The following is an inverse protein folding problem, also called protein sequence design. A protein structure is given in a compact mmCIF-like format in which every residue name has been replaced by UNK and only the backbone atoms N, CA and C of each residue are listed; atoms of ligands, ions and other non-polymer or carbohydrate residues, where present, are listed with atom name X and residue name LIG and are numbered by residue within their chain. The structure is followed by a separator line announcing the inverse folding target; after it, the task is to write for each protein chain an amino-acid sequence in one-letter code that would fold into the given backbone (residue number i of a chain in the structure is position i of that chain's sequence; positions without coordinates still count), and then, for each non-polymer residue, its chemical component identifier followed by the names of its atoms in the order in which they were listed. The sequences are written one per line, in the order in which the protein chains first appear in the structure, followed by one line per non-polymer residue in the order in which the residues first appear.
data_IF_425234128757
#
_entry.id   IF_425234128757
#
_cell.length_a   1.000
_cell.length_b   1.000
_cell.length_c   1.000
_cell.angle_alpha   90.00
_cell.angle_beta   90.00
_cell.angle_gamma   90.00
#
_symmetry.space_group_name_H-M   'P 1'
#
loop_
_entity.id
_entity.type
_entity.pdbx_description
1 polymer ?
#
# COMPACT_ATOMS: atom_id res chain seq x y z
N UNK A 1 -18.78 30.71 -45.45
CA UNK A 1 -17.67 29.93 -46.62
C UNK A 1 -17.45 28.78 -46.25
N UNK A 2 -18.43 27.59 -46.70
CA UNK A 2 -18.31 26.48 -46.17
C UNK A 2 -17.35 25.25 -47.60
N UNK A 3 -15.96 25.14 -46.75
CA UNK A 3 -14.83 24.66 -47.50
C UNK A 3 -14.36 23.34 -48.38
N UNK A 4 -15.69 22.77 -47.59
CA UNK A 4 -15.42 20.81 -48.27
C UNK A 4 -16.53 20.46 -49.34
N UNK A 5 -16.75 19.96 -49.94
CA UNK A 5 -17.98 19.31 -50.50
C UNK A 5 -17.36 18.07 -49.55
N UNK A 6 -18.71 17.16 -49.58
CA UNK A 6 -18.49 16.21 -48.90
C UNK A 6 -18.67 15.13 -49.87
N UNK A 7 -17.21 14.34 -49.72
CA UNK A 7 -17.19 12.77 -50.14
C UNK A 7 -17.98 11.84 -50.16
N UNK A 8 -17.91 11.38 -51.61
CA UNK A 8 -18.73 10.04 -51.98
C UNK A 8 -18.77 9.00 -50.97
N UNK A 9 -20.09 8.56 -50.74
CA UNK A 9 -20.28 7.46 -49.90
C UNK A 9 -19.45 6.21 -50.02
N UNK A 10 -19.02 5.74 -51.32
CA UNK A 10 -18.43 4.94 -51.83
C UNK A 10 -16.46 4.93 -51.30
N UNK A 11 -16.03 6.62 -50.98
CA UNK A 11 -15.06 6.58 -50.62
C UNK A 11 -14.82 6.65 -49.31
N UNK A 12 -15.92 7.36 -48.45
CA UNK A 12 -15.83 7.75 -46.85
C UNK A 12 -16.31 5.93 -46.15
N UNK A 13 -17.08 5.07 -46.58
CA UNK A 13 -17.40 3.97 -45.73
C UNK A 13 -16.15 3.34 -45.75
N UNK A 14 -14.87 2.70 -46.49
CA UNK A 14 -14.06 1.72 -46.99
C UNK A 14 -13.21 2.69 -45.90
N UNK A 15 -12.72 4.26 -45.99
CA UNK A 15 -11.93 4.87 -45.38
C UNK A 15 -12.70 4.82 -43.39
N UNK A 16 -13.77 4.87 -43.47
CA UNK A 16 -14.24 4.56 -42.13
C UNK A 16 -14.03 3.03 -41.58
N UNK A 17 -14.15 2.45 -42.38
CA UNK A 17 -14.10 0.91 -42.10
C UNK A 17 -12.60 0.61 -41.55
N UNK A 18 -11.15 1.58 -42.64
CA UNK A 18 -10.13 0.96 -42.42
C UNK A 18 -9.72 2.00 -40.68
N UNK A 19 -10.27 2.92 -40.16
CA UNK A 19 -10.00 3.76 -39.27
C UNK A 19 -10.70 2.86 -37.81
N UNK A 20 -12.06 2.37 -38.00
CA UNK A 20 -12.36 1.59 -36.88
C UNK A 20 -11.59 0.28 -37.05
N UNK A 21 -11.47 -0.38 -38.01
CA UNK A 21 -9.57 -1.89 -37.85
C UNK A 21 -8.91 -1.50 -37.22
N UNK A 22 -7.86 -0.25 -37.79
CA UNK A 22 -6.69 0.60 -36.90
C UNK A 22 -7.18 0.45 -35.78
N UNK A 23 -8.31 1.23 -35.16
CA UNK A 23 -8.64 1.60 -33.87
C UNK A 23 -9.05 0.26 -33.13
N UNK A 24 -9.49 -0.62 -33.23
CA UNK A 24 -9.44 -1.78 -32.92
C UNK A 24 -8.21 -2.25 -32.86
N UNK A 25 -7.45 -2.39 -33.81
CA UNK A 25 -5.99 -3.12 -33.55
C UNK A 25 -5.07 -2.68 -32.62
N UNK A 26 -5.06 -1.40 -32.68
CA UNK A 26 -4.71 -0.22 -31.63
C UNK A 26 -5.00 -0.42 -30.01
N UNK A 27 -6.20 -0.34 -29.86
CA UNK A 27 -7.11 -1.16 -28.70
C UNK A 27 -6.72 -2.54 -28.13
N UNK A 28 -6.37 -3.24 -29.23
CA UNK A 28 -5.81 -4.79 -29.12
C UNK A 28 -4.58 -4.80 -28.18
N UNK A 29 -3.73 -4.06 -29.51
CA UNK A 29 -1.94 -4.32 -28.87
C UNK A 29 -2.64 -3.31 -27.55
N UNK A 30 -2.90 -2.50 -27.16
CA UNK A 30 -2.67 -1.49 -25.94
C UNK A 30 -3.09 -2.36 -24.91
N UNK A 31 -4.57 -3.32 -25.20
CA UNK A 31 -4.72 -4.10 -23.97
C UNK A 31 -3.93 -5.05 -23.88
N UNK A 32 -3.09 -6.04 -25.16
CA UNK A 32 -2.37 -6.66 -24.76
C UNK A 32 -1.12 -6.15 -24.38
N UNK A 33 -0.85 -5.51 -24.79
CA UNK A 33 0.29 -4.53 -23.96
C UNK A 33 0.39 -4.25 -22.14
N UNK A 34 -0.83 -3.64 -22.19
CA UNK A 34 -0.73 -3.11 -21.00
C UNK A 34 -1.43 -4.28 -19.63
N UNK A 35 -1.97 -5.03 -20.51
CA UNK A 35 -2.83 -5.76 -19.28
C UNK A 35 -2.06 -7.78 -19.19
N UNK A 36 -1.70 -7.78 -20.65
CA UNK A 36 -1.51 -9.29 -20.50
C UNK A 36 -0.27 -9.62 -20.66
N UNK A 37 0.96 -8.69 -21.18
CA UNK A 37 2.36 -8.99 -21.36
C UNK A 37 2.83 -8.13 -20.11
N UNK A 38 2.73 -7.20 -19.89
CA UNK A 38 3.88 -6.62 -18.57
C UNK A 38 3.33 -7.57 -17.51
N UNK A 39 2.19 -8.10 -17.45
CA UNK A 39 1.49 -8.80 -15.75
C UNK A 39 2.17 -10.28 -16.07
N UNK A 40 1.91 -10.97 -17.16
CA UNK A 40 1.92 -12.38 -17.03
C UNK A 40 3.43 -13.04 -17.34
N UNK A 41 4.24 -12.29 -18.29
CA UNK A 41 5.31 -12.12 -18.81
C UNK A 41 6.34 -12.30 -17.26
N UNK A 42 6.55 -11.13 -16.89
CA UNK A 42 7.32 -10.80 -14.90
C UNK A 42 7.07 -11.92 -14.60
N UNK A 43 5.54 -11.99 -14.19
CA UNK A 43 4.95 -12.97 -13.31
C UNK A 43 5.86 -14.02 -12.90
N UNK A 44 5.94 -15.19 -14.16
CA UNK A 44 6.40 -16.42 -14.28
C UNK A 44 7.95 -16.64 -14.25
N UNK A 45 8.45 -15.55 -14.64
CA UNK A 45 10.05 -15.30 -14.50
C UNK A 45 10.27 -14.79 -13.00
N UNK A 46 9.74 -13.77 -12.71
CA UNK A 46 9.74 -13.41 -11.22
C UNK A 46 9.60 -14.64 -9.91
N UNK A 47 8.38 -15.17 -9.98
CA UNK A 47 8.13 -16.47 -9.38
C UNK A 47 9.19 -17.33 -9.85
N UNK A 48 9.60 -18.17 -10.57
CA UNK A 48 10.54 -18.90 -10.86
C UNK A 48 11.79 -19.04 -10.23
N UNK A 49 12.27 -17.69 -9.32
CA UNK A 49 13.28 -17.48 -9.11
C UNK A 49 13.18 -18.02 -7.23
N UNK A 50 11.88 -18.44 -7.25
CA UNK A 50 11.28 -18.73 -5.81
C UNK A 50 11.97 -20.32 -5.71
N UNK A 51 12.68 -20.71 -4.81
CA UNK A 51 13.33 -21.96 -4.51
C UNK A 51 12.35 -22.46 -3.46
N UNK A 52 12.52 -24.06 -3.08
CA UNK A 52 11.44 -24.68 -1.99
C UNK A 52 11.39 -24.64 -0.57
N UNK A 53 12.41 -23.44 -0.40
CA UNK A 53 12.82 -22.46 0.92
C UNK A 53 11.53 -21.33 0.80
N UNK A 54 10.98 -21.07 -0.45
CA UNK A 54 10.08 -20.00 -0.36
C UNK A 54 8.75 -20.02 0.33
N UNK A 55 8.54 -19.09 1.53
CA UNK A 55 7.08 -18.76 2.05
C UNK A 55 5.99 -18.33 1.08
N UNK A 56 4.79 -18.74 1.39
CA UNK A 56 3.51 -18.38 0.19
C UNK A 56 2.63 -18.23 1.45
N UNK A 57 2.19 -16.63 1.20
CA UNK A 57 1.08 -16.31 1.93
C UNK A 57 0.11 -15.77 1.08
N UNK A 58 -1.63 -16.50 1.40
CA UNK A 58 -2.68 -16.01 0.64
C UNK A 58 -2.85 -14.48 1.59
N UNK A 59 -3.42 -13.39 0.80
CA UNK A 59 -4.17 -12.62 1.34
C UNK A 59 -5.50 -12.22 0.64
N UNK A 60 -5.92 -11.79 2.23
CA UNK A 60 -7.68 -11.81 2.05
C UNK A 60 -7.86 -10.62 2.33
N UNK A 61 -9.28 -9.79 2.29
CA UNK A 61 -9.79 -8.86 2.84
C UNK A 61 -10.91 -9.06 3.39
N UNK A 62 -11.54 -8.82 4.55
CA UNK A 62 -12.48 -9.16 5.22
C UNK A 62 -13.19 -11.30 4.60
N UNK A 63 -12.19 -11.69 4.58
CA UNK A 63 -12.53 -13.33 4.25
C UNK A 63 -12.70 -13.50 2.66
N UNK A 64 -12.61 -12.69 1.62
CA UNK A 64 -12.60 -12.69 0.12
C UNK A 64 -10.72 -12.59 -0.31
N UNK A 65 -10.66 -13.75 -0.68
CA UNK A 65 -8.83 -13.37 -1.20
C UNK A 65 -8.76 -12.70 -2.24
N UNK A 66 -7.54 -12.00 -1.80
CA UNK A 66 -7.45 -10.67 -2.43
C UNK A 66 -6.18 -10.65 -3.51
N UNK A 67 -5.42 -11.83 -3.49
CA UNK A 67 -4.09 -12.05 -3.49
C UNK A 67 -3.20 -13.34 -2.98
N UNK A 68 -1.55 -12.69 -3.35
CA UNK A 68 -0.45 -13.82 -2.41
C UNK A 68 0.33 -12.52 -2.45
N UNK A 69 1.33 -12.91 -1.12
CA UNK A 69 2.30 -12.91 -1.31
C UNK A 69 3.50 -14.12 -1.14
N UNK A 70 4.92 -14.23 -1.65
CA UNK A 70 5.86 -15.15 -1.72
C UNK A 70 6.91 -14.20 -1.40
N UNK A 71 7.86 -14.80 0.12
CA UNK A 71 8.92 -14.09 0.27
C UNK A 71 10.17 -15.73 0.69
N UNK A 72 11.44 -15.16 0.37
CA UNK A 72 12.52 -15.97 0.43
C UNK A 72 13.79 -14.88 1.35
N UNK A 73 14.64 -16.23 2.48
CA UNK A 73 15.95 -15.38 2.45
C UNK A 73 17.03 -15.91 2.08
N UNK A 74 17.63 -15.58 1.19
CA UNK A 74 18.96 -15.73 0.52
C UNK A 74 19.96 -15.22 1.14
N UNK A 75 21.10 -16.74 1.37
CA UNK A 75 22.30 -15.81 2.45
C UNK A 75 23.72 -15.27 0.89
N UNK A 76 23.98 -14.25 1.90
CA UNK A 76 25.09 -13.69 1.23
C UNK A 76 26.54 -13.43 1.46
N UNK A 77 27.67 -12.88 0.98
CA UNK A 77 28.63 -13.31 1.66
C UNK A 77 28.34 -11.88 3.05
N UNK A 78 28.17 -11.22 3.21
CA UNK A 78 28.05 -10.76 4.57
C UNK A 78 26.86 -10.22 5.23
N UNK A 79 25.68 -11.34 4.82
CA UNK A 79 24.48 -11.52 5.79
C UNK A 79 23.61 -11.96 4.92
N UNK A 80 22.30 -11.15 4.94
CA UNK A 80 21.15 -12.05 3.72
C UNK A 80 20.97 -10.97 2.42
N UNK A 81 20.30 -11.35 1.63
CA UNK A 81 18.95 -11.00 0.94
C UNK A 81 18.28 -11.50 1.03
N UNK A 82 17.19 -10.71 1.15
CA UNK A 82 15.69 -10.69 1.74
C UNK A 82 15.00 -9.95 0.54
N UNK A 83 13.76 -11.59 -0.55
CA UNK A 83 13.15 -10.61 -1.59
C UNK A 83 11.46 -10.99 -1.52
N UNK A 84 10.94 -10.41 -1.88
CA UNK A 84 9.54 -10.60 -1.48
C UNK A 84 8.96 -10.13 -2.98
N UNK A 85 7.77 -11.13 -3.64
CA UNK A 85 7.16 -10.34 -4.26
C UNK A 85 5.61 -10.93 -3.87
N UNK A 86 4.70 -9.84 -4.51
CA UNK A 86 3.68 -10.10 -4.46
C UNK A 86 2.30 -9.37 -5.33
N UNK A 87 1.61 -10.60 -5.75
CA UNK A 87 0.11 -10.11 -6.25
C UNK A 87 -1.20 -9.94 -5.76
N UNK A 88 -1.81 -8.57 -5.58
CA UNK A 88 -3.12 -8.41 -5.10
C UNK A 88 -4.24 -7.34 -6.10
N UNK A 89 -5.53 -7.61 -5.63
CA UNK A 89 -6.55 -7.40 -6.77
C UNK A 89 -7.17 -7.06 -5.77
N UNK A 90 -7.60 -5.65 -6.16
CA UNK A 90 -8.68 -4.69 -4.84
C UNK A 90 -9.52 -3.94 -5.82
N UNK A 91 -10.44 -3.77 -5.43
CA UNK A 91 -11.64 -3.00 -5.64
C UNK A 91 -11.89 -1.97 -5.46
N UNK A 92 -11.91 -0.53 -6.28
CA UNK A 92 -12.17 0.58 -5.44
C UNK A 92 -12.74 1.65 -6.19
N UNK A 93 -13.28 2.44 -6.08
CA UNK A 93 -14.79 2.94 -6.80
C UNK A 93 -15.15 2.65 -7.88
N UNK A 94 -15.82 0.97 -7.67
CA UNK A 94 -15.75 0.26 -8.87
C UNK A 94 -15.19 -0.83 -9.78
N UNK A 95 -14.01 -0.25 -9.77
CA UNK A 95 -13.03 -0.53 -10.97
C UNK A 95 -11.56 -1.50 -9.76
N UNK A 96 -11.86 -2.35 -10.57
CA UNK A 96 -10.76 -3.69 -10.12
C UNK A 96 -9.54 -3.64 -10.78
N UNK A 97 -8.48 -3.37 -10.07
CA UNK A 97 -7.06 -2.91 -10.08
C UNK A 97 -6.14 -3.74 -9.84
N UNK A 98 -5.25 -4.53 -10.51
CA UNK A 98 -4.23 -5.35 -10.12
C UNK A 98 -2.76 -4.75 -9.56
N UNK A 99 -2.35 -4.96 -8.50
CA UNK A 99 -1.42 -4.27 -8.15
C UNK A 99 0.14 -5.28 -8.10
N UNK A 100 0.85 -5.24 -8.48
CA UNK A 100 2.46 -6.13 -7.81
C UNK A 100 3.16 -5.34 -7.06
N UNK A 101 3.87 -6.29 -6.24
CA UNK A 101 4.39 -5.20 -5.32
C UNK A 101 5.84 -5.97 -5.49
N UNK A 102 6.92 -5.55 -5.52
CA UNK A 102 8.61 -6.38 -5.33
C UNK A 102 9.17 -5.41 -4.12
N UNK A 103 10.08 -6.47 -3.49
CA UNK A 103 10.98 -5.61 -2.65
C UNK A 103 12.39 -6.61 -2.47
N UNK A 104 13.16 -5.83 -2.80
CA UNK A 104 14.47 -6.96 -2.36
C UNK A 104 14.79 -5.89 -1.39
N UNK A 105 15.92 -6.50 -0.79
CA UNK A 105 16.46 -5.83 1.21
C UNK A 105 17.95 -6.37 1.18
N UNK A 106 19.03 -6.22 1.64
CA UNK A 106 19.86 -6.66 1.81
C UNK A 106 20.38 -6.29 3.07
N UNK A 107 20.78 -7.20 3.87
CA UNK A 107 20.90 -6.74 5.43
C UNK A 107 22.24 -7.83 5.62
N UNK A 108 22.72 -7.03 6.70
CA UNK A 108 24.40 -8.19 7.51
C UNK A 108 23.35 -9.32 8.25
N UNK A 109 24.44 -10.00 8.69
CA UNK A 109 24.08 -11.06 9.46
C UNK A 109 23.61 -10.98 10.85
N UNK A 110 22.84 -9.83 11.38
CA UNK A 110 22.46 -9.21 12.44
C UNK A 110 21.03 -8.81 11.73
N UNK A 111 20.71 -9.19 10.92
CA UNK A 111 19.47 -8.31 10.21
C UNK A 111 19.38 -7.29 10.06
N UNK A 112 20.70 -6.37 10.15
CA UNK A 112 20.38 -4.53 10.41
C UNK A 112 20.69 -4.49 8.70
N UNK A 113 19.85 -3.26 8.62
CA UNK A 113 19.72 -2.83 6.70
C UNK A 113 20.38 -2.17 6.23
N UNK A 114 20.87 -2.65 5.05
CA UNK A 114 22.22 -2.02 4.43
C UNK A 114 21.36 -1.02 3.26
N UNK A 115 20.48 -1.98 2.65
CA UNK A 115 20.35 -1.24 1.33
C UNK A 115 18.91 -2.12 0.77
N UNK A 116 17.44 -1.42 0.51
CA UNK A 116 16.79 -1.98 0.26
C UNK A 116 16.21 -1.34 -1.78
N UNK A 117 15.49 -2.22 -2.51
CA UNK A 117 14.83 -2.01 -3.55
C UNK A 117 13.48 -2.09 -3.59
N UNK A 118 12.63 -1.06 -3.79
CA UNK A 118 11.07 -1.38 -3.39
C UNK A 118 10.38 -0.52 -4.58
N UNK A 119 9.57 -1.85 -5.14
CA UNK A 119 8.66 -1.70 -6.58
C UNK A 119 7.23 -1.48 -6.16
N UNK A 120 5.72 -1.07 -6.25
CA UNK A 120 4.53 -0.86 -6.38
C UNK A 120 4.11 -0.32 -7.59
N UNK A 121 3.58 -1.27 -8.39
CA UNK A 121 2.99 -0.79 -9.46
C UNK A 121 1.40 -0.99 -9.38
N UNK A 122 0.59 0.14 -9.08
CA UNK A 122 -1.01 -0.33 -9.02
C UNK A 122 -1.64 -0.56 -10.53
N UNK A 123 -1.19 -0.64 -11.99
CA UNK A 123 -1.17 -1.07 -13.10
C UNK A 123 -1.33 0.58 -13.80
N UNK A 124 -0.55 1.54 -13.08
CA UNK A 124 -0.81 3.03 -13.65
C UNK A 124 0.81 3.17 -14.00
N UNK A 125 1.50 2.31 -13.54
CA UNK A 125 3.12 2.52 -13.53
C UNK A 125 3.47 2.27 -12.52
N UNK A 126 4.88 1.63 -12.03
CA UNK A 126 5.56 1.62 -10.99
C UNK A 126 5.78 2.75 -10.48
N UNK A 127 6.09 2.53 -9.29
CA UNK A 127 6.53 3.59 -7.99
C UNK A 127 7.53 2.64 -7.74
N UNK A 128 9.34 3.09 -7.92
CA UNK A 128 10.11 2.41 -7.45
C UNK A 128 10.88 3.13 -6.30
N UNK A 129 11.35 2.63 -4.93
CA UNK A 129 12.01 3.07 -4.48
C UNK A 129 12.92 2.71 -3.58
N UNK A 130 14.43 3.23 -3.97
CA UNK A 130 15.67 2.68 -3.65
C UNK A 130 16.36 3.11 -2.39
N UNK A 131 16.79 2.71 -1.37
CA UNK A 131 17.52 3.06 -0.34
C UNK A 131 18.89 2.51 0.01
N UNK A 132 19.58 3.44 0.73
CA UNK A 132 20.64 2.99 1.33
C UNK A 132 21.78 3.67 2.24
N UNK A 133 21.73 2.77 3.37
CA UNK A 133 22.10 3.19 4.93
C UNK A 133 23.56 3.72 3.88
N UNK A 134 23.85 4.84 4.77
CA UNK A 134 25.35 5.30 4.82
C UNK A 134 26.47 4.75 5.97
N UNK A 135 27.24 3.97 5.74
CA UNK A 135 28.20 3.33 6.07
C UNK A 135 29.28 4.50 7.40
N UNK A 136 29.08 5.46 7.05
CA UNK A 136 30.06 6.51 7.73
C UNK A 136 29.15 7.25 8.47
N UNK A 137 27.91 6.73 8.87
CA UNK A 137 27.13 7.44 10.25
C UNK A 137 27.68 6.60 11.31
N UNK A 138 27.74 7.67 12.31
CA UNK A 138 28.49 7.17 13.86
C UNK A 138 27.76 6.37 14.67
N UNK A 139 28.01 5.51 15.18
CA UNK A 139 26.85 4.75 16.48
C UNK A 139 26.16 5.30 16.74
N UNK A 140 26.08 6.66 16.82
CA UNK A 140 24.79 7.85 17.78
C UNK A 140 23.82 8.07 16.22
N UNK A 141 24.23 7.56 14.96
CA UNK A 141 22.74 7.82 14.59
C UNK A 141 22.67 6.83 13.06
N UNK A 142 21.70 7.07 12.27
CA UNK A 142 22.08 6.42 10.52
C UNK A 142 21.34 7.67 9.67
N UNK A 143 22.50 7.71 8.59
CA UNK A 143 22.09 8.22 7.70
C UNK A 143 21.06 7.52 6.43
N UNK A 144 20.24 7.59 6.06
CA UNK A 144 19.42 6.45 5.20
C UNK A 144 19.25 7.93 3.54
N UNK A 145 19.81 7.43 2.66
CA UNK A 145 19.65 7.88 1.25
C UNK A 145 18.38 7.42 0.35
N UNK A 146 17.36 7.88 -0.35
CA UNK A 146 16.40 7.50 -0.81
C UNK A 146 16.10 8.07 -1.85
N UNK A 147 16.20 7.12 -2.67
CA UNK A 147 15.86 7.35 -4.79
C UNK A 147 14.57 7.20 -4.66
N UNK A 148 13.28 7.91 -5.06
CA UNK A 148 12.09 8.10 -5.56
C UNK A 148 11.81 7.88 -6.90
N UNK A 149 11.80 6.83 -7.70
CA UNK A 149 11.28 7.12 -9.14
C UNK A 149 10.05 6.70 -9.37
N UNK A 150 9.26 8.00 -10.11
CA UNK A 150 7.94 7.82 -10.02
C UNK A 150 7.71 8.63 -11.80
N UNK A 151 6.59 8.25 -12.54
CA UNK A 151 6.36 8.31 -13.91
C UNK A 151 8.20 8.72 -14.69
N UNK A 152 9.04 8.19 -14.36
CA UNK A 152 10.11 8.11 -15.29
C UNK A 152 11.54 9.56 -14.20
N UNK A 153 10.96 10.70 -13.64
CA UNK A 153 11.40 11.25 -12.58
C UNK A 153 11.57 10.17 -11.45
N UNK A 154 13.44 10.83 -10.66
CA UNK A 154 13.43 10.42 -9.86
C UNK A 154 14.31 11.58 -8.81
N UNK A 155 13.75 11.46 -8.03
CA UNK A 155 14.12 12.47 -7.01
C UNK A 155 14.93 11.74 -5.34
N UNK A 156 15.89 12.46 -4.86
CA UNK A 156 16.44 11.74 -3.98
C UNK A 156 16.45 12.73 -2.70
N UNK A 157 16.36 12.04 -1.41
CA UNK A 157 15.91 12.23 0.27
C UNK A 157 16.78 11.69 0.58
N UNK A 158 17.48 12.78 1.70
CA UNK A 158 18.62 12.13 2.84
C UNK A 158 17.53 12.44 4.07
N UNK A 159 18.02 11.33 5.03
CA UNK A 159 16.93 11.66 6.60
C UNK A 159 18.04 11.14 7.11
N UNK A 160 17.71 11.75 8.35
CA UNK A 160 18.81 11.60 9.66
C UNK A 160 18.04 10.90 10.28
N UNK A 161 18.36 9.51 10.82
CA UNK A 161 17.74 8.45 11.79
C UNK A 161 18.66 8.32 13.05
N UNK A 162 17.68 8.44 14.42
CA UNK A 162 18.32 8.17 15.87
C UNK A 162 18.90 6.75 15.90
N UNK A 163 19.17 6.03 14.67
CA UNK A 163 19.55 4.56 14.46
C UNK A 163 19.26 3.85 13.49
N UNK A 164 19.61 2.66 12.88
CA UNK A 164 20.12 1.80 11.89
C UNK A 164 17.87 2.04 11.66
N UNK A 165 17.83 1.82 9.95
CA UNK A 165 16.32 1.64 9.68
C UNK A 165 15.89 0.29 9.88
N UNK A 166 14.74 0.46 10.49
CA UNK A 166 14.09 -1.49 10.04
C UNK A 166 13.39 -1.37 9.06
N UNK A 167 13.06 -2.50 8.24
CA UNK A 167 12.20 -2.60 7.16
C UNK A 167 10.88 -2.79 7.74
N UNK A 168 9.67 -2.69 7.30
CA UNK A 168 8.59 -3.62 7.59
C UNK A 168 8.68 -5.44 7.20
N UNK A 169 9.46 -5.10 5.73
CA UNK A 169 9.51 -6.35 5.26
C UNK A 169 10.81 -7.74 6.23
N UNK A 170 11.40 -6.78 6.48
CA UNK A 170 12.22 -7.72 7.24
C UNK A 170 12.04 -8.13 8.92
N UNK A 171 11.52 -6.88 9.40
CA UNK A 171 10.77 -6.86 10.93
C UNK A 171 10.90 -8.42 11.98
N UNK A 172 9.73 -9.14 11.34
CA UNK A 172 9.99 -10.52 11.75
C UNK A 172 11.32 -11.44 11.75
N UNK A 173 11.96 -11.23 10.94
CA UNK A 173 13.22 -11.93 11.14
C UNK A 173 14.14 -11.10 12.09
N UNK A 174 14.04 -10.33 11.87
CA UNK A 174 15.05 -9.25 13.12
C UNK A 174 14.70 -9.82 14.42
N UNK A 175 13.66 -9.51 14.61
CA UNK A 175 13.02 -10.31 16.05
C UNK A 175 13.20 -11.51 16.77
N UNK A 176 13.14 -12.51 15.19
CA UNK A 176 13.64 -14.03 15.79
C UNK A 176 15.17 -14.31 15.94
N UNK A 177 16.02 -12.98 15.67
CA UNK A 177 17.39 -12.98 16.09
C UNK A 177 17.39 -13.02 17.50
N UNK A 178 16.95 -13.62 18.54
CA UNK A 178 17.25 -13.40 19.82
C UNK A 178 16.27 -12.51 20.53
N UNK A 179 15.13 -11.77 19.70
CA UNK A 179 14.53 -10.49 20.42
C UNK A 179 13.30 -11.08 20.82
N UNK A 180 12.64 -12.04 20.20
CA UNK A 180 11.37 -13.01 20.67
C UNK A 180 11.04 -13.33 22.12
N UNK A 181 10.83 -12.01 23.24
CA UNK A 181 11.05 -12.62 24.57
C UNK A 181 9.44 -12.07 25.25
N UNK A 182 8.86 -13.72 25.39
CA UNK A 182 7.51 -13.20 25.62
C UNK A 182 7.72 -12.58 26.93
N UNK A 183 6.47 -12.26 27.14
CA UNK A 183 5.89 -10.78 28.06
C UNK A 183 6.62 -9.73 27.61
N UNK A 184 7.75 -9.51 27.12
CA UNK A 184 8.66 -8.14 27.12
C UNK A 184 7.42 -7.18 25.66
N UNK A 185 7.51 -5.86 26.16
CA UNK A 185 7.28 -4.63 25.06
C UNK A 185 8.58 -4.29 24.46
N UNK A 186 8.41 -3.78 23.65
CA UNK A 186 9.49 -3.31 22.55
C UNK A 186 9.28 -2.45 22.04
N UNK A 187 9.87 -1.10 21.56
CA UNK A 187 10.05 0.38 20.63
C UNK A 187 11.27 -0.10 19.94
N UNK A 188 10.54 0.38 18.42
CA UNK A 188 11.06 0.32 17.17
C UNK A 188 10.92 1.34 16.38
N UNK A 189 11.52 1.66 15.28
CA UNK A 189 11.27 2.38 14.50
C UNK A 189 11.35 1.94 13.08
N UNK A 190 10.58 1.34 12.79
CA UNK A 190 10.05 1.08 11.30
C UNK A 190 10.21 1.86 10.28
N UNK A 191 10.88 1.85 9.00
CA UNK A 191 10.88 2.30 7.57
C UNK A 191 9.99 1.48 7.02
N UNK A 192 8.63 2.07 6.35
CA UNK A 192 7.65 1.41 5.20
C UNK A 192 8.34 2.00 4.17
N UNK A 193 8.96 1.54 3.03
CA UNK A 193 8.87 2.16 1.75
C UNK A 193 7.82 1.89 0.81
N UNK A 194 6.61 1.82 1.24
CA UNK A 194 5.04 2.09 0.55
C UNK A 194 4.87 3.18 1.04
N UNK A 195 5.04 3.70 2.51
CA UNK A 195 4.31 5.13 2.37
C UNK A 195 5.35 5.84 2.61
N UNK A 196 6.89 5.58 2.74
CA UNK A 196 8.19 6.44 2.91
C UNK A 196 7.98 7.09 4.20
N UNK A 197 7.45 6.59 5.09
CA UNK A 197 7.24 7.07 6.54
C UNK A 197 8.24 5.87 7.24
N UNK A 198 9.11 6.95 8.54
CA UNK A 198 9.68 6.39 9.64
C UNK A 198 8.92 6.33 11.00
N UNK A 199 8.60 5.38 11.18
CA UNK A 199 7.00 5.58 12.14
C UNK A 199 7.60 4.59 13.44
N UNK A 200 7.61 5.02 14.95
CA UNK A 200 7.65 4.28 15.99
C UNK A 200 6.70 3.12 16.19
N UNK A 201 6.88 2.13 16.12
CA UNK A 201 6.02 1.02 16.76
C UNK A 201 6.33 0.77 18.16
N UNK A 202 5.41 0.44 19.00
CA UNK A 202 5.32 -0.46 20.05
C UNK A 202 5.12 -1.91 19.58
N UNK A 203 5.69 -2.91 19.76
CA UNK A 203 5.83 -4.21 19.50
C UNK A 203 5.02 -5.29 21.26
N UNK A 204 4.35 -5.76 21.68
CA UNK A 204 4.16 -6.89 22.72
C UNK A 204 4.21 -8.12 22.35
N UNK A 205 4.69 -8.49 23.00
CA UNK A 205 5.21 -10.12 22.61
C UNK A 205 4.75 -11.17 23.54
N UNK A 206 3.92 -11.86 23.36
CA UNK A 206 2.81 -12.91 23.70
C UNK A 206 3.86 -14.00 23.98
N UNK A 207 2.19 -14.84 24.75
CA UNK A 207 3.51 -16.72 24.85
C UNK A 207 3.34 -17.15 22.62
N UNK A 208 3.93 -18.32 23.06
CA UNK A 208 3.73 -19.38 22.20
C UNK A 208 2.09 -19.50 22.08
N UNK A 209 1.31 -19.63 20.68
CA UNK A 209 0.11 -20.22 20.49
C UNK A 209 0.29 -21.71 18.86
N UNK A 210 -0.28 -22.28 19.06
CA UNK A 210 -0.52 -23.02 18.27
C UNK A 210 -1.23 -22.87 17.18
N UNK A 211 -0.53 -22.31 15.85
CA UNK A 211 -1.48 -21.84 14.92
C UNK A 211 -1.48 -23.42 13.45
N UNK A 212 -2.85 -23.14 13.49
CA UNK A 212 -3.29 -24.26 12.39
C UNK A 212 -3.36 -23.89 10.84
N UNK A 213 -2.54 -24.39 10.62
CA UNK A 213 -3.00 -23.84 8.65
C UNK A 213 -3.34 -25.50 7.72
N UNK A 214 -4.27 -24.45 6.61
CA UNK A 214 -4.95 -26.09 6.00
C UNK A 214 -4.01 -26.99 5.95
N UNK A 215 -4.07 -28.48 5.94
CA UNK A 215 -3.34 -29.25 5.86
C UNK A 215 -1.95 -29.68 6.16
N UNK A 216 -1.23 -28.35 7.19
CA UNK A 216 -0.14 -28.81 8.00
C UNK A 216 -0.05 -28.76 9.46
N UNK A 217 0.71 -29.72 10.33
CA UNK A 217 0.88 -29.78 11.41
C UNK A 217 0.75 -28.44 12.19
N UNK A 218 0.07 -28.48 13.48
CA UNK A 218 0.07 -27.11 13.84
C UNK A 218 1.48 -26.41 14.78
N UNK A 219 1.74 -25.27 14.43
CA UNK A 219 2.80 -25.04 14.27
C UNK A 219 2.95 -23.67 15.81
N UNK A 220 3.96 -24.26 16.41
CA UNK A 220 3.99 -23.13 17.45
C UNK A 220 4.79 -21.71 17.24
N UNK A 221 4.18 -20.57 17.73
CA UNK A 221 4.65 -19.40 17.25
C UNK A 221 3.87 -18.58 18.06
N UNK A 222 4.79 -17.24 18.23
CA UNK A 222 4.74 -16.14 19.27
C UNK A 222 3.84 -15.07 18.85
N UNK A 223 2.78 -14.95 19.20
CA UNK A 223 1.77 -14.23 18.83
C UNK A 223 2.28 -12.60 19.19
N UNK A 224 2.53 -11.91 18.33
CA UNK A 224 3.02 -10.05 18.58
C UNK A 224 2.20 -9.41 17.77
N UNK A 225 1.73 -8.86 19.24
CA UNK A 225 0.45 -7.24 18.61
C UNK A 225 1.90 -6.28 18.49
N UNK A 226 1.74 -5.20 17.13
CA UNK A 226 1.93 -4.50 16.49
C UNK A 226 1.00 -2.81 16.87
N UNK A 227 1.58 -2.01 17.85
CA UNK A 227 0.72 -1.01 17.08
C UNK A 227 2.02 0.42 16.40
N UNK A 228 0.82 0.73 15.29
CA UNK A 228 1.32 1.56 14.53
C UNK A 228 0.06 2.54 13.66
N UNK A 229 0.12 3.60 13.85
CA UNK A 229 -0.86 4.76 13.45
C UNK A 229 -1.96 4.78 14.50
N UNK A 230 -2.09 4.25 15.76
CA UNK A 230 -3.39 3.31 16.27
C UNK A 230 -3.84 2.27 15.71
N UNK A 231 -3.68 1.50 14.54
CA UNK A 231 -4.08 0.08 14.68
C UNK A 231 -2.98 -0.78 14.87
N UNK A 232 -3.93 -1.52 15.54
CA UNK A 232 -2.94 -2.76 16.34
C UNK A 232 -3.19 -3.87 15.42
N UNK A 233 -1.94 -4.53 14.95
CA UNK A 233 -1.91 -5.71 14.08
C UNK A 233 -1.44 -6.87 14.94
N UNK A 234 -2.32 -8.34 14.64
CA UNK A 234 -1.60 -9.29 15.60
C UNK A 234 -0.88 -10.47 14.45
N UNK A 235 0.47 -10.48 14.57
CA UNK A 235 0.84 -11.71 13.80
C UNK A 235 1.49 -12.72 14.86
N UNK A 236 1.27 -14.06 14.50
CA UNK A 236 2.30 -15.32 14.34
C UNK A 236 3.20 -15.58 14.24
N UNK A 237 4.42 -15.31 14.81
CA UNK A 237 5.62 -15.11 14.29
C UNK A 237 7.11 -16.84 14.83
N UNK A 238 7.25 -17.48 14.19
CA UNK A 238 8.30 -18.49 14.70
C UNK A 238 9.35 -18.28 14.98
N UNK A 239 9.95 -19.14 15.67
CA UNK A 239 11.57 -18.86 16.08
C UNK A 239 12.05 -18.20 14.89
N UNK A 240 12.07 -19.26 14.05
CA UNK A 240 12.85 -18.51 12.48
C UNK A 240 12.54 -17.39 11.71
N UNK A 241 11.66 -16.42 12.41
CA UNK A 241 10.92 -15.58 12.47
C UNK A 241 9.59 -15.25 10.60
N UNK A 242 9.57 -16.61 10.89
CA UNK A 242 8.19 -16.96 9.49
C UNK A 242 6.98 -16.68 10.09
N UNK A 243 6.08 -15.43 9.53
CA UNK A 243 4.96 -15.65 9.73
C UNK A 243 3.86 -15.93 9.22
N UNK A 244 3.72 -17.00 10.08
CA UNK A 244 2.54 -18.06 9.99
C UNK A 244 0.88 -17.40 9.56
N UNK A 245 0.54 -16.26 10.35
CA UNK A 245 -0.38 -15.15 9.90
C UNK A 245 -0.55 -14.00 10.39
N UNK A 246 -1.30 -13.24 9.86
CA UNK A 246 -1.21 -11.84 10.26
C UNK A 246 -2.54 -11.10 10.39
N UNK A 247 -2.88 -10.50 11.05
CA UNK A 247 -4.51 -10.06 10.87
C UNK A 247 -4.40 -8.18 11.69
N UNK A 248 -4.91 -7.56 10.54
CA UNK A 248 -5.33 -6.31 10.73
C UNK A 248 -6.28 -5.96 11.46
N UNK A 249 -6.81 -4.66 11.82
CA UNK A 249 -8.10 -4.53 12.27
C UNK A 249 -9.36 -4.02 11.50
N UNK A 250 -8.57 -3.75 10.17
CA UNK A 250 -9.09 -3.25 8.69
C UNK A 250 -10.03 -4.68 8.19
N UNK A 251 -9.57 -5.48 8.85
CA UNK A 251 -9.56 -7.02 7.93
C UNK A 251 -8.82 -7.69 7.30
N UNK A 252 -7.81 -6.74 7.01
CA UNK A 252 -6.92 -7.94 6.10
C UNK A 252 -6.25 -9.19 6.61
N UNK A 253 -6.51 -9.78 6.66
CA UNK A 253 -5.31 -11.47 6.80
C UNK A 253 -4.42 -11.60 6.02
N UNK A 254 -3.08 -12.19 6.48
CA UNK A 254 -2.25 -12.87 5.78
C UNK A 254 -2.66 -14.34 6.05
N UNK A 255 -1.96 -15.40 5.89
CA UNK A 255 -1.85 -16.73 6.40
C UNK A 255 -0.85 -17.30 5.25
N UNK A 256 0.28 -18.33 5.89
CA UNK A 256 0.83 -19.20 5.10
C UNK A 256 0.20 -20.11 4.78
N UNK A 257 0.46 -20.08 3.32
CA UNK A 257 -0.50 -21.42 2.61
C UNK A 257 0.91 -22.25 1.61
N UNK A 258 0.62 -23.30 0.82
CA UNK A 258 1.55 -23.93 0.02
C UNK A 258 0.99 -22.93 -1.24
N UNK A 259 2.17 -22.78 -2.23
CA UNK A 259 2.39 -22.43 -3.50
C UNK A 259 0.84 -22.67 -4.67
N UNK A 260 0.23 -23.69 -4.12
CA UNK A 260 -0.85 -23.52 -5.43
C UNK A 260 -1.96 -23.18 -4.50
N UNK A 261 -2.05 -23.42 -3.43
CA UNK A 261 -3.31 -22.67 -3.08
C UNK A 261 -3.19 -21.16 -2.58
N UNK A 262 -1.88 -20.44 -2.65
CA UNK A 262 -0.97 -18.86 -2.48
C UNK A 262 -1.72 -18.32 -3.86
N UNK A 263 -1.53 -18.84 -4.73
CA UNK A 263 -1.43 -18.42 -6.12
C UNK A 263 -2.90 -18.29 -7.12
N UNK A 264 -3.83 -19.67 -6.62
CA UNK A 264 -5.26 -19.32 -6.49
C UNK A 264 -6.33 -18.33 -6.29
N UNK A 265 -6.24 -16.97 -7.25
CA UNK A 265 -6.97 -16.41 -6.91
C UNK A 265 -8.50 -17.04 -6.84
N UNK A 266 -9.29 -16.77 -5.60
CA UNK A 266 -10.51 -17.04 -5.24
C UNK A 266 -11.08 -16.21 -6.35
N UNK A 267 -12.08 -17.45 -7.45
CA UNK A 267 -12.70 -16.40 -8.39
C UNK A 267 -14.22 -16.54 -8.14
N UNK A 268 -14.87 -15.63 -7.03
CA UNK A 268 -16.50 -15.37 -6.82
C UNK A 268 -16.47 -14.19 -7.91
N UNK A 269 -16.92 -14.41 -9.23
CA UNK A 269 -17.37 -13.61 -10.50
C UNK A 269 -18.34 -12.77 -10.40
N UNK A 270 -18.89 -12.56 -8.98
CA UNK A 270 -20.22 -11.88 -8.55
C UNK A 270 -19.39 -10.97 -7.40
N UNK A 271 -18.98 -10.79 -6.81
CA UNK A 271 -18.51 -9.77 -5.49
C UNK A 271 -17.30 -9.82 -5.17
N UNK A 272 -16.22 -8.35 -5.67
CA UNK A 272 -15.54 -8.61 -5.01
C UNK A 272 -15.87 -6.98 -4.47
N UNK A 273 -15.74 -7.58 -2.78
CA UNK A 273 -16.46 -6.45 -1.92
C UNK A 273 -15.89 -4.95 -2.53
N UNK A 274 -16.08 -3.75 -2.74
CA UNK A 274 -15.58 -3.03 -2.95
C UNK A 274 -14.93 -2.47 -1.65
N UNK A 275 -13.31 -1.89 -1.41
CA UNK A 275 -12.83 -1.56 -0.19
C UNK A 275 -13.39 -0.47 0.28
N UNK A 276 -13.89 0.93 -0.02
CA UNK A 276 -14.44 1.97 0.18
C UNK A 276 -15.81 1.62 0.93
N UNK A 277 -16.76 0.60 -0.04
CA UNK A 277 -17.91 0.04 0.63
C UNK A 277 -17.68 -0.40 1.82
N UNK A 278 -16.88 -1.55 1.86
CA UNK A 278 -16.55 -2.06 3.03
C UNK A 278 -15.90 -1.65 4.03
N UNK A 279 -15.18 -0.12 4.09
CA UNK A 279 -14.75 0.56 5.34
C UNK A 279 -15.38 1.30 5.43
N UNK A 280 -17.09 1.95 4.81
CA UNK A 280 -17.49 2.68 5.01
C UNK A 280 -18.14 2.58 6.99
N UNK A 281 -18.06 3.69 7.38
CA UNK A 281 -18.99 3.98 8.80
C UNK A 281 -20.48 3.80 8.23
N UNK A 282 -21.50 3.34 8.49
CA UNK A 282 -22.72 3.22 7.99
C UNK A 282 -23.61 3.95 9.39
N UNK A 283 -24.10 5.43 8.91
CA UNK A 283 -24.39 6.02 10.01
C UNK A 283 -25.82 5.59 10.61
N UNK A 284 -26.15 5.48 12.07
CA UNK A 284 -26.95 5.29 12.22
C UNK A 284 -28.06 6.90 12.22
N UNK A 285 -29.23 6.56 11.42
CA UNK A 285 -29.80 7.41 10.95
C UNK A 285 -31.36 7.80 11.95
N UNK A 286 -31.15 9.22 12.70
CA UNK A 286 -32.15 10.21 13.11
C UNK A 286 -33.68 10.24 12.12
N UNK A 287 -33.03 10.84 10.87
CA UNK A 287 -34.04 11.07 9.54
C UNK A 287 -33.12 10.91 8.53
N UNK A 288 -33.71 9.90 7.48
CA UNK A 288 -33.53 9.61 6.07
C UNK A 288 -33.14 10.84 5.33
N UNK A 289 -32.60 10.79 5.15
CA UNK A 289 -32.23 11.89 4.02
C UNK A 289 -32.42 11.72 2.16
N UNK A 290 -33.88 12.27 1.97
CA UNK A 290 -34.04 12.03 0.84
C UNK A 290 -33.71 12.72 -0.52
N UNK A 291 -33.12 13.83 -0.46
CA UNK A 291 -32.44 14.81 -1.52
C UNK A 291 -31.22 15.17 -0.59
N UNK A 292 -29.70 14.53 -0.82
CA UNK A 292 -28.64 14.94 -0.12
C UNK A 292 -28.21 16.13 -0.91
N UNK A 293 -28.13 16.27 -1.79
CA UNK A 293 -28.30 17.85 -2.48
C UNK A 293 -28.77 19.00 -2.41
N UNK A 294 -29.45 18.89 -0.90
CA UNK A 294 -30.64 20.36 -0.72
C UNK A 294 -30.12 20.45 0.64
N UNK A 295 -29.22 19.06 1.32
CA UNK A 295 -28.92 19.24 2.81
C UNK A 295 -28.08 20.53 3.20
N UNK A 296 -28.09 21.85 3.93
CA UNK A 296 -27.41 22.58 4.01
C UNK A 296 -26.55 22.19 5.48
N UNK A 297 -27.18 22.00 6.13
CA UNK A 297 -26.98 21.16 7.36
C UNK A 297 -26.54 19.80 7.71
N UNK A 298 -25.57 19.30 8.49
CA UNK A 298 -25.55 18.00 8.85
C UNK A 298 -24.83 18.16 10.39
N UNK A 299 -25.50 17.49 11.06
CA UNK A 299 -24.91 16.88 12.65
C UNK A 299 -24.45 15.34 12.87
N UNK A 300 -22.93 15.16 13.04
CA UNK A 300 -22.98 13.65 13.18
C UNK A 300 -22.53 14.43 14.81
N UNK A 301 -22.54 12.16 14.58
CA UNK A 301 -22.55 11.87 16.44
C UNK A 301 -21.18 10.90 16.09
N UNK A 302 -20.43 11.12 16.68
CA UNK A 302 -19.25 9.93 16.73
C UNK A 302 -18.79 9.83 17.82
N UNK A 303 -18.48 8.05 17.99
CA UNK A 303 -18.15 7.43 19.36
C UNK A 303 -16.77 6.79 18.85
N UNK A 304 -15.79 6.74 19.61
CA UNK A 304 -14.86 5.94 19.58
C UNK A 304 -13.97 6.50 19.18
N UNK A 305 -13.64 7.83 18.76
CA UNK A 305 -12.95 8.79 17.80
C UNK A 305 -12.20 9.58 18.93
N UNK A 306 -10.73 9.92 18.78
CA UNK A 306 -10.21 11.24 19.02
C UNK A 306 -10.97 12.59 18.15
N UNK A 307 -11.54 13.41 18.99
CA UNK A 307 -12.07 14.46 17.65
C UNK A 307 -11.32 15.55 18.35
N UNK A 308 -10.45 15.42 19.29
CA UNK A 308 -9.74 16.58 20.06
C UNK A 308 -8.57 17.90 18.51
N UNK A 309 -8.16 17.08 17.58
CA UNK A 309 -7.61 17.66 16.74
C UNK A 309 -8.01 19.08 16.14
N UNK A 310 -7.40 20.24 16.41
CA UNK A 310 -7.11 21.32 15.82
C UNK A 310 -8.22 21.43 14.09
N UNK A 311 -7.10 20.17 13.63
CA UNK A 311 -7.39 20.52 11.99
C UNK A 311 -8.79 19.95 11.47
N UNK A 312 -9.86 19.24 12.50
CA UNK A 312 -10.81 19.02 12.64
C UNK A 312 -11.88 20.35 12.43
N UNK A 313 -11.66 21.75 13.18
CA UNK A 313 -12.04 22.65 12.49
C UNK A 313 -11.65 23.56 11.96
N UNK A 314 -12.70 23.83 11.29
CA UNK A 314 -12.68 24.67 10.12
C UNK A 314 -14.07 25.46 9.13
N UNK A 315 -13.98 26.02 8.24
CA UNK A 315 -15.04 27.32 7.94
C UNK A 315 -15.93 26.63 7.55
N UNK A 316 -16.30 25.42 7.66
CA UNK A 316 -17.94 24.67 7.59
C UNK A 316 -17.75 23.86 8.09
N UNK A 317 -17.01 23.45 8.99
CA UNK A 317 -16.95 22.15 9.91
C UNK A 317 -16.95 22.64 11.13
N UNK A 318 -17.44 22.37 12.54
CA UNK A 318 -17.24 23.10 13.69
C UNK A 318 -17.12 21.59 14.59
N UNK A 319 -16.13 21.21 15.51
CA UNK A 319 -16.37 20.28 16.47
C UNK A 319 -16.76 20.57 17.38
N UNK A 320 -17.52 19.82 18.55
CA UNK A 320 -18.22 20.38 19.92
C UNK A 320 -18.40 19.08 20.88
N UNK A 321 -17.41 18.43 21.32
CA UNK A 321 -16.88 17.69 22.01
C UNK A 321 -17.09 16.11 21.10
N UNK A 322 -18.28 15.59 21.34
CA UNK A 322 -18.27 13.87 19.98
C UNK A 322 -19.03 14.26 18.98
N UNK A 323 -19.19 15.60 18.60
CA UNK A 323 -20.13 16.08 17.66
C UNK A 323 -19.22 16.77 16.62
N UNK A 324 -19.20 16.66 15.65
CA UNK A 324 -19.23 17.27 14.26
C UNK A 324 -20.30 17.60 13.73
N UNK A 325 -20.66 19.27 13.43
CA UNK A 325 -21.22 20.03 12.66
C UNK A 325 -20.98 20.58 11.71
N UNK A 326 -21.45 19.95 10.13
CA UNK A 326 -21.00 20.30 8.39
C UNK A 326 -22.12 21.34 8.27
N UNK A 327 -21.80 22.81 7.84
CA UNK A 327 -22.44 23.35 6.89
C UNK A 327 -22.11 23.42 5.28
N UNK A 328 -23.45 23.88 4.45
CA UNK A 328 -22.81 23.69 3.22
C UNK A 328 -21.62 24.83 2.68
N UNK A 329 -20.78 24.22 1.88
CA UNK A 329 -19.46 24.83 0.96
C UNK A 329 -19.87 25.94 0.43
N UNK A 330 -21.50 25.44 -0.39
CA UNK A 330 -21.42 26.93 -1.35
C UNK A 330 -21.79 28.12 -0.71
N UNK A 331 -22.32 28.10 0.42
CA UNK A 331 -22.47 29.71 1.23
C UNK A 331 -21.14 29.94 2.01
N UNK A 332 -19.84 29.30 1.74
CA UNK A 332 -18.70 29.69 1.88
C UNK A 332 -17.90 31.25 1.51
N UNK A 333 -17.55 31.58 2.18
CA UNK A 333 -16.46 32.84 1.68
C UNK A 333 -15.05 32.57 1.75
N UNK A 334 -14.40 32.62 0.36
CA UNK A 334 -12.96 32.61 0.99
C UNK A 334 -12.17 33.58 1.77
N UNK A 335 -11.86 32.80 3.08
CA UNK A 335 -10.61 33.71 3.92
C UNK A 335 -9.87 34.11 3.39
N UNK A 336 -9.16 34.78 4.26
CA UNK A 336 -7.32 35.48 4.21
C UNK A 336 -6.73 34.16 4.01
N UNK A 337 -5.67 33.99 3.12
CA UNK A 337 -4.91 32.62 3.08
C UNK A 337 -3.99 32.78 4.36
N UNK A 338 -3.88 31.71 4.50
CA UNK A 338 -3.23 31.05 5.59
C UNK A 338 -1.86 31.31 5.82
N UNK A 339 -1.34 32.14 6.92
CA UNK A 339 0.29 32.31 7.09
C UNK A 339 0.79 31.56 6.49
N UNK A 340 0.92 30.13 6.74
CA UNK A 340 1.52 29.21 6.36
C UNK A 340 1.44 28.43 5.04
N UNK A 341 0.66 29.05 4.18
CA UNK A 341 -0.02 28.49 3.01
C UNK A 341 1.36 27.69 2.36
N UNK A 342 2.89 28.63 2.22
CA UNK A 342 3.81 28.15 1.41
C UNK A 342 3.98 26.36 1.90
N UNK A 343 3.66 26.01 3.43
CA UNK A 343 4.19 24.89 4.12
C UNK A 343 3.06 23.91 3.16
N UNK A 344 1.95 24.31 2.81
CA UNK A 344 0.93 23.51 2.52
C UNK A 344 0.64 23.49 0.98
N UNK A 345 2.07 24.09 -0.12
CA UNK A 345 1.76 24.30 -1.16
C UNK A 345 3.20 22.99 -1.58
N UNK A 346 3.82 22.92 -0.46
CA UNK A 346 5.11 22.04 -0.95
C UNK A 346 5.31 20.87 -1.60
N UNK A 347 5.55 20.18 -2.41
CA UNK A 347 5.61 18.78 -2.79
C UNK A 347 5.45 17.85 -2.16
N UNK A 348 4.61 16.64 -2.37
CA UNK A 348 4.88 15.48 -1.81
C UNK A 348 5.35 14.14 -2.26
N UNK A 349 6.50 13.39 -1.61
CA UNK A 349 7.59 12.41 -2.60
C UNK A 349 6.18 11.80 -3.51
N UNK A 350 4.81 11.84 -3.50
CA UNK A 350 4.11 10.92 -4.47
C UNK A 350 3.48 12.53 -5.50
N UNK A 351 3.70 13.30 -4.91
CA UNK A 351 2.88 14.34 -5.28
C UNK A 351 3.61 15.63 -6.36
N UNK A 352 4.32 15.49 -7.79
CA UNK A 352 5.80 16.17 -8.04
C UNK A 352 4.88 18.04 -8.48
N UNK A 353 4.22 18.41 -7.43
CA UNK A 353 3.65 19.58 -7.89
C UNK A 353 4.44 20.68 -8.32
N UNK A 354 6.29 20.32 -8.12
CA UNK A 354 7.34 21.59 -8.40
C UNK A 354 7.66 20.89 -9.81
N UNK A 355 7.10 19.98 -10.23
CA UNK A 355 7.57 19.47 -11.71
C UNK A 355 7.21 20.86 -12.73
N UNK A 356 8.69 21.22 -13.47
CA UNK A 356 9.04 22.09 -14.21
C UNK A 356 7.87 22.18 -15.08
N UNK A 357 7.28 21.60 -15.41
CA UNK A 357 5.92 21.18 -16.78
C UNK A 357 4.86 21.85 -16.05
N UNK A 358 4.32 21.45 -14.67
CA UNK A 358 3.27 21.97 -13.32
C UNK A 358 3.29 23.38 -13.61
N UNK A 359 5.10 24.02 -13.23
CA UNK A 359 5.13 25.64 -13.27
C UNK A 359 4.90 26.35 -14.56
N UNK A 360 5.56 25.80 -15.77
CA UNK A 360 5.12 26.55 -16.85
C UNK A 360 3.81 26.67 -17.67
N UNK A 361 2.64 26.54 -16.89
CA UNK A 361 1.62 26.77 -16.99
C UNK A 361 0.75 27.95 -16.39
#
# INVERSE_FOLDING_TARGET
MTFFKPLPRSITRPVSAVFVIAWIVSMAVLVKRSYIDASAANLATDLARYGSSAEWRGVYYRGEKIGFTVSQTVPSEDGFELQEDGRLQMSLLGATTPAALHTTARVDSNFALRSFEFSLDPGTGPVVVRGRVDPSASASGARLIIDITSAGNTRTETRQLSGPPVLSQNFSRLLAGGRLTAGSRQQWTIFDPATLRNQPVTVDIGGRELVRNTGERPIPAFRVDMEYQGLRTTSWITDTGDVMREESPLGLITVREDADSAQRLSVPARVQTDLLEASAVVPIMRQRIDEPRDVRFLRLELDGADLSNADLQGSNQAVRGSTIELTDPQALRPGPADRDLDEYLKPEPFIESDAPEIHAE
#
